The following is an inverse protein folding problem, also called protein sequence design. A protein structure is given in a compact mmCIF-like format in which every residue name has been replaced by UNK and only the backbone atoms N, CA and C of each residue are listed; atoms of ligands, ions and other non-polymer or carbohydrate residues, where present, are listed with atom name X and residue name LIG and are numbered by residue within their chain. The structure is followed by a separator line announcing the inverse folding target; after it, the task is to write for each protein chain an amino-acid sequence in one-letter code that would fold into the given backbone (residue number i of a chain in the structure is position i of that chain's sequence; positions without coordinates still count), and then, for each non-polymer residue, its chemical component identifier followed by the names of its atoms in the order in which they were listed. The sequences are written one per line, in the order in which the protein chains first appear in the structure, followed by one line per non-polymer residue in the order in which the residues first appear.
data_IF_251468155627
#
_entry.id   IF_251468155627
#
_cell.length_a   1.000
_cell.length_b   1.000
_cell.length_c   1.000
_cell.angle_alpha   90.00
_cell.angle_beta   90.00
_cell.angle_gamma   90.00
#
_symmetry.space_group_name_H-M   'P 1'
#
loop_
_entity.id
_entity.type
_entity.pdbx_description
1 polymer ?
#
# COMPACT_ATOMS: atom_id res chain seq x y z
N UNK A 1 10.28 -28.22 41.20
CA UNK A 1 10.95 -29.34 40.60
C UNK A 1 11.15 -28.43 39.14
N UNK A 2 12.47 -27.45 39.24
CA UNK A 2 13.64 -27.24 39.49
C UNK A 2 14.31 -28.49 38.26
N UNK A 3 14.95 -27.66 36.57
CA UNK A 3 15.78 -28.60 36.32
C UNK A 3 16.77 -26.98 35.71
N UNK A 4 18.16 -26.72 36.42
CA UNK A 4 19.02 -25.62 36.07
C UNK A 4 19.91 -26.60 34.77
N UNK A 5 20.14 -26.66 33.43
CA UNK A 5 21.27 -26.63 32.84
C UNK A 5 21.79 -25.40 32.42
N UNK A 6 23.28 -25.23 33.36
CA UNK A 6 24.60 -24.29 32.34
C UNK A 6 25.12 -25.09 31.51
N UNK A 7 25.37 -24.72 30.43
CA UNK A 7 26.27 -25.33 29.99
C UNK A 7 27.53 -24.57 28.96
N UNK A 8 28.69 -24.54 29.36
CA UNK A 8 29.75 -23.94 29.31
C UNK A 8 30.29 -23.67 27.68
N UNK A 9 30.97 -22.46 27.11
CA UNK A 9 32.28 -22.16 26.92
C UNK A 9 32.67 -23.00 25.97
N UNK A 10 33.31 -21.90 24.90
CA UNK A 10 34.28 -22.33 23.63
C UNK A 10 34.67 -21.17 23.02
N UNK A 11 35.72 -20.01 23.72
CA UNK A 11 36.30 -19.35 22.58
C UNK A 11 37.49 -20.12 21.64
N UNK A 12 36.98 -19.13 20.89
CA UNK A 12 38.26 -19.73 19.59
C UNK A 12 38.66 -18.12 18.84
N UNK A 13 40.01 -17.79 19.47
CA UNK A 13 40.94 -16.55 19.27
C UNK A 13 41.39 -17.47 17.80
N UNK A 14 41.12 -16.63 16.83
CA UNK A 14 42.45 -17.19 15.36
C UNK A 14 42.53 -15.73 15.08
N UNK A 15 44.39 -15.15 15.52
CA UNK A 15 44.72 -14.08 14.86
C UNK A 15 45.70 -14.25 13.46
N UNK A 16 45.46 -13.74 12.50
CA UNK A 16 46.24 -13.92 11.38
C UNK A 16 46.68 -12.86 10.55
N UNK A 17 47.48 -12.33 10.89
CA UNK A 17 48.39 -11.87 10.32
C UNK A 17 48.83 -10.64 8.94
N UNK A 18 48.89 -9.66 9.19
CA UNK A 18 49.34 -8.38 8.26
C UNK A 18 50.24 -9.03 7.23
N UNK A 19 50.11 -8.93 6.13
CA UNK A 19 50.83 -9.20 5.02
C UNK A 19 50.99 -7.42 4.48
N UNK A 20 52.09 -6.80 4.45
CA UNK A 20 51.94 -5.46 3.39
C UNK A 20 52.65 -5.87 2.30
N UNK A 21 51.59 -5.45 1.58
CA UNK A 21 52.14 -5.36 0.06
C UNK A 21 52.64 -3.91 -0.16
N UNK A 22 53.69 -3.63 -1.29
CA UNK A 22 53.69 -2.46 -1.37
C UNK A 22 52.98 -1.93 -2.72
N UNK A 23 52.75 -1.08 -3.03
CA UNK A 23 51.89 -0.02 -3.73
C UNK A 23 53.23 -0.41 -5.10
N UNK A 24 52.92 -0.91 -6.23
CA UNK A 24 53.29 -0.71 -7.51
C UNK A 24 52.91 0.01 -8.53
N UNK A 25 53.69 1.69 -9.15
CA UNK A 25 52.83 2.46 -10.04
C UNK A 25 52.19 1.89 -11.22
N UNK A 26 51.00 1.53 -11.33
CA UNK A 26 50.47 0.52 -12.57
C UNK A 26 50.24 1.98 -13.62
N UNK A 27 50.50 2.06 -14.83
CA UNK A 27 50.51 3.03 -15.79
C UNK A 27 48.57 3.15 -15.95
N UNK A 28 48.82 4.13 -16.41
CA UNK A 28 47.13 4.42 -16.60
C UNK A 28 47.56 4.58 -18.21
N UNK A 29 46.68 3.52 -18.29
CA UNK A 29 46.05 3.21 -19.82
C UNK A 29 44.80 4.08 -20.46
N UNK A 30 44.29 4.70 -20.79
CA UNK A 30 43.03 5.28 -20.87
C UNK A 30 41.72 4.29 -21.46
N UNK A 31 41.94 3.16 -20.88
CA UNK A 31 40.74 2.22 -21.80
C UNK A 31 39.35 2.81 -21.51
N UNK A 32 38.68 3.57 -22.66
CA UNK A 32 37.63 4.02 -23.17
C UNK A 32 36.44 2.66 -23.19
N UNK A 33 36.38 2.24 -22.50
CA UNK A 33 35.05 1.07 -22.28
C UNK A 33 33.89 2.10 -22.26
N UNK A 34 33.17 2.62 -23.72
CA UNK A 34 32.16 3.20 -23.80
C UNK A 34 31.02 2.02 -23.35
N UNK A 35 30.70 1.82 -21.64
CA UNK A 35 29.42 0.94 -21.65
C UNK A 35 28.05 1.91 -21.73
N UNK A 36 27.92 1.12 -22.98
CA UNK A 36 26.31 0.86 -24.06
C UNK A 36 25.62 0.30 -22.59
N UNK A 37 25.04 1.51 -22.43
CA UNK A 37 24.15 1.43 -21.38
C UNK A 37 22.96 1.08 -22.05
N UNK A 38 22.34 -0.45 -21.79
CA UNK A 38 20.88 -0.67 -22.97
C UNK A 38 20.18 0.48 -22.82
N UNK A 39 19.19 0.89 -23.78
CA UNK A 39 18.20 1.83 -23.63
C UNK A 39 17.02 1.63 -22.60
N UNK A 40 17.06 2.37 -21.44
CA UNK A 40 15.58 2.33 -20.84
C UNK A 40 14.60 2.62 -21.33
N UNK A 41 14.07 1.67 -21.11
CA UNK A 41 12.33 1.67 -22.14
C UNK A 41 12.24 3.36 -21.30
N UNK A 42 11.97 3.90 -22.70
CA UNK A 42 11.00 5.46 -22.11
C UNK A 42 9.71 5.01 -22.00
N UNK A 43 9.50 4.82 -20.44
CA UNK A 43 7.80 5.08 -19.91
C UNK A 43 7.32 6.16 -20.71
N UNK A 44 6.06 5.94 -21.62
CA UNK A 44 5.06 6.87 -22.03
C UNK A 44 5.02 7.64 -20.73
N UNK A 45 4.86 9.09 -20.66
CA UNK A 45 4.51 9.90 -19.51
C UNK A 45 3.12 9.91 -19.35
N UNK A 46 2.43 9.43 -20.04
CA UNK A 46 0.87 8.89 -19.78
C UNK A 46 0.35 7.10 -19.59
N UNK A 47 1.61 6.32 -19.71
CA UNK A 47 1.23 4.90 -19.60
C UNK A 47 1.27 4.83 -18.50
N UNK A 48 0.05 4.10 -17.21
CA UNK A 48 0.07 3.56 -15.93
C UNK A 48 1.23 2.57 -15.83
N UNK A 49 1.82 2.64 -14.60
CA UNK A 49 2.63 1.88 -14.26
C UNK A 49 1.88 0.26 -14.27
N UNK A 50 2.43 -0.89 -14.84
CA UNK A 50 2.03 -2.20 -14.11
C UNK A 50 1.44 -2.45 -12.66
N UNK A 51 0.79 -2.53 -12.65
CA UNK A 51 0.03 -3.62 -11.38
C UNK A 51 -0.27 -2.07 -10.09
N UNK A 52 -0.69 -0.90 -11.10
CA UNK A 52 -1.58 0.02 -10.29
C UNK A 52 -3.27 0.53 -10.15
N UNK A 53 -3.46 0.55 -9.04
CA UNK A 53 -4.72 0.70 -8.72
C UNK A 53 -5.23 1.61 -10.01
N UNK A 54 -6.28 1.10 -10.83
CA UNK A 54 -7.30 1.49 -11.86
C UNK A 54 -8.31 1.88 -11.38
N UNK A 55 -8.79 2.77 -11.02
CA UNK A 55 -10.44 3.15 -11.03
C UNK A 55 -10.82 3.64 -11.99
N UNK A 56 -12.28 3.39 -12.79
CA UNK A 56 -12.82 4.25 -14.03
C UNK A 56 -13.17 5.13 -13.77
N UNK A 57 -12.76 6.05 -14.40
CA UNK A 57 -12.79 7.40 -14.34
C UNK A 57 -14.53 8.08 -14.58
N UNK A 58 -15.43 7.12 -15.06
CA UNK A 58 -16.99 6.96 -14.64
C UNK A 58 -17.54 7.29 -13.38
N UNK A 59 -16.82 7.12 -12.25
CA UNK A 59 -17.36 7.42 -10.76
C UNK A 59 -17.23 8.75 -10.46
N UNK A 60 -18.67 8.73 -10.32
CA UNK A 60 -19.57 10.22 -9.80
C UNK A 60 -19.02 10.12 -8.30
N UNK A 61 -18.82 11.27 -7.46
CA UNK A 61 -18.79 11.79 -6.46
C UNK A 61 -19.70 12.68 -6.32
N UNK A 62 -21.29 12.12 -5.81
CA UNK A 62 -22.36 13.04 -4.84
C UNK A 62 -22.35 14.07 -4.16
N UNK A 63 -22.25 15.20 -3.83
CA UNK A 63 -22.04 15.87 -2.51
C UNK A 63 -23.38 15.07 -1.21
N UNK A 64 -22.80 15.19 -0.10
CA UNK A 64 -23.40 14.19 0.51
C UNK A 64 -24.91 15.42 0.77
N UNK A 65 -25.96 15.22 1.07
CA UNK A 65 -27.45 16.06 1.04
C UNK A 65 -27.13 16.65 2.37
N UNK A 66 -28.21 17.35 2.69
CA UNK A 66 -28.63 18.09 3.63
C UNK A 66 -28.90 16.86 4.99
N UNK A 67 -28.44 17.11 5.88
CA UNK A 67 -28.65 16.48 6.81
C UNK A 67 -28.01 14.87 6.76
N UNK A 68 -26.82 14.76 6.21
CA UNK A 68 -25.77 13.83 6.92
C UNK A 68 -24.63 14.25 7.83
N UNK A 69 -24.50 13.63 8.96
CA UNK A 69 -23.95 14.40 10.14
C UNK A 69 -22.58 14.27 9.37
N UNK A 70 -21.87 15.67 9.59
CA UNK A 70 -20.51 15.91 9.20
C UNK A 70 -19.77 15.14 9.41
N UNK A 71 -19.47 13.92 10.72
CA UNK A 71 -18.88 13.36 10.48
C UNK A 71 -18.95 12.34 9.74
N UNK A 72 -19.72 11.73 8.64
CA UNK A 72 -19.92 10.93 8.10
C UNK A 72 -20.05 11.66 6.55
N UNK A 73 -20.23 12.63 6.47
CA UNK A 73 -19.75 13.51 4.66
C UNK A 73 -18.20 14.02 4.85
N UNK A 74 -17.37 13.80 5.74
CA UNK A 74 -16.26 13.92 5.87
C UNK A 74 -15.54 12.61 5.13
N UNK A 75 -16.26 11.47 4.55
CA UNK A 75 -15.95 10.52 4.32
C UNK A 75 -16.03 10.20 2.70
N UNK A 76 -16.83 11.36 2.06
CA UNK A 76 -17.30 11.36 0.77
C UNK A 76 -15.98 12.16 0.08
N UNK A 77 -15.91 11.46 -0.90
CA UNK A 77 -14.65 11.72 -1.57
C UNK A 77 -13.93 10.80 -2.79
N UNK A 78 -12.79 11.09 -3.06
CA UNK A 78 -11.76 10.10 -3.70
C UNK A 78 -10.55 9.83 -2.41
N UNK A 79 -10.15 8.85 -2.17
CA UNK A 79 -8.90 8.64 -1.41
C UNK A 79 -8.07 7.93 -2.22
N UNK A 80 -7.15 8.38 -2.12
CA UNK A 80 -5.45 7.09 -2.27
C UNK A 80 -4.62 6.57 -1.53
N UNK A 81 -4.15 5.09 -1.17
CA UNK A 81 -3.50 5.02 -0.57
C UNK A 81 -2.50 4.19 -1.21
N UNK A 82 -1.78 3.35 0.17
CA UNK A 82 -1.02 1.80 -0.16
C UNK A 82 -1.26 1.16 0.90
N UNK A 83 -1.65 -0.16 0.57
CA UNK A 83 -1.76 -1.25 1.69
C UNK A 83 -0.18 -1.84 2.03
N UNK A 84 0.09 -2.21 3.21
CA UNK A 84 1.58 -2.84 3.27
C UNK A 84 2.24 -1.57 2.78
N UNK A 85 2.15 -0.42 2.37
CA UNK A 85 2.97 0.54 2.05
C UNK A 85 3.52 0.64 0.36
N UNK A 86 3.03 -0.41 -0.25
CA UNK A 86 3.97 -1.02 -1.58
C UNK A 86 2.75 -0.63 -2.68
N UNK A 87 1.29 -1.69 -2.20
CA UNK A 87 0.13 -1.67 -2.85
C UNK A 87 -0.78 -0.55 -3.17
N UNK A 88 -0.71 -0.12 -4.35
CA UNK A 88 -1.95 1.04 -4.93
C UNK A 88 -3.67 0.12 -4.44
N UNK A 89 -4.01 1.69 -3.44
CA UNK A 89 -5.53 1.00 -3.77
C UNK A 89 -6.25 2.76 -3.86
N UNK A 90 -7.50 2.50 -3.95
CA UNK A 90 -7.76 3.56 -4.58
C UNK A 90 -9.35 3.74 -3.40
N UNK A 91 -10.17 4.41 -3.00
CA UNK A 91 -11.76 4.29 -2.74
C UNK A 91 -12.43 5.33 -3.43
N UNK A 92 -13.15 5.30 -3.45
CA UNK A 92 -14.40 6.66 -4.49
C UNK A 92 -15.59 6.33 -3.22
N UNK A 93 -16.04 7.32 -2.20
CA UNK A 93 -17.38 7.09 -1.69
C UNK A 93 -18.12 8.00 -2.26
N UNK A 94 -18.98 7.25 -3.32
CA UNK A 94 -19.88 8.04 -4.02
C UNK A 94 -21.13 8.56 -3.44
N UNK A 95 -22.01 8.16 -2.63
CA UNK A 95 -22.77 8.69 -2.04
C UNK A 95 -22.51 8.56 -0.18
N UNK A 96 -23.64 9.32 0.37
CA UNK A 96 -23.79 8.92 1.55
C UNK A 96 -24.68 9.26 2.31
N UNK A 97 -25.65 8.42 2.64
CA UNK A 97 -27.05 8.96 3.12
C UNK A 97 -27.06 9.33 4.72
N UNK A 98 -28.12 10.22 5.57
CA UNK A 98 -28.03 10.43 6.64
C UNK A 98 -27.91 9.38 7.75
N UNK A 99 -28.00 8.00 7.71
CA UNK A 99 -28.16 6.88 8.40
C UNK A 99 -26.84 5.97 8.48
N UNK A 100 -26.02 6.73 7.45
CA UNK A 100 -24.40 5.98 7.18
C UNK A 100 -23.99 5.41 6.37
N UNK A 101 -25.55 5.01 5.51
CA UNK A 101 -25.33 3.85 4.66
C UNK A 101 -24.47 4.92 3.27
N UNK A 102 -23.63 4.13 2.54
CA UNK A 102 -22.74 4.79 1.51
C UNK A 102 -22.95 3.45 0.08
N UNK A 103 -22.30 4.13 -1.32
CA UNK A 103 -21.83 3.69 -2.63
C UNK A 103 -20.69 3.86 -2.28
N UNK A 104 -19.55 2.90 -2.63
CA UNK A 104 -18.49 2.88 -2.79
C UNK A 104 -17.76 2.53 -4.28
N UNK A 105 -16.93 2.95 -5.10
CA UNK A 105 -15.97 2.10 -6.18
C UNK A 105 -14.55 1.60 -5.18
N UNK A 106 -14.25 0.63 -4.96
CA UNK A 106 -12.83 0.01 -4.48
C UNK A 106 -11.95 -0.23 -5.37
N UNK A 107 -10.76 0.13 -5.17
CA UNK A 107 -9.89 -0.50 -6.37
C UNK A 107 -8.53 -0.31 -5.77
N UNK A 108 -7.80 -1.33 -6.60
CA UNK A 108 -6.75 -2.15 -5.72
C UNK A 108 -5.83 -2.65 -7.10
N UNK A 109 -4.41 -2.11 -6.83
CA UNK A 109 -3.30 -2.72 -7.62
C UNK A 109 -2.98 -4.34 -7.24
N UNK A 110 -1.65 -4.53 -7.91
CA UNK A 110 -1.09 -5.97 -7.59
C UNK A 110 -1.32 -6.32 -6.01
N UNK A 111 -1.85 -6.84 -6.13
CA UNK A 111 -2.05 -7.20 -4.32
C UNK A 111 -1.77 -9.07 -4.08
N UNK A 112 -0.62 -9.57 -3.70
CA UNK A 112 0.35 -10.82 -3.54
C UNK A 112 -0.51 -11.34 -5.27
N UNK A 113 -1.03 -12.56 -4.88
CA UNK A 113 -1.28 -12.98 -6.36
C UNK A 113 -2.26 -12.85 -6.85
N UNK A 114 -2.83 -11.31 -6.72
CA UNK A 114 -3.81 -10.69 -7.16
C UNK A 114 -3.58 -9.92 -7.97
N UNK A 115 -4.63 -9.72 -8.94
CA UNK A 115 -4.62 -8.90 -10.22
C UNK A 115 -5.05 -7.49 -9.74
N UNK A 116 -4.40 -6.42 -10.79
CA UNK A 116 -5.34 -5.13 -10.37
C UNK A 116 -6.92 -5.23 -10.77
N UNK A 117 -7.78 -4.64 -10.19
CA UNK A 117 -8.96 -4.89 -9.98
C UNK A 117 -9.52 -3.32 -9.66
N UNK A 118 -11.27 -3.62 -9.89
CA UNK A 118 -12.03 -2.72 -8.86
C UNK A 118 -13.34 -3.18 -8.73
N UNK A 119 -14.10 -2.89 -7.61
CA UNK A 119 -15.12 -3.20 -7.43
C UNK A 119 -16.40 -2.44 -6.53
N UNK A 120 -17.67 -2.53 -7.22
CA UNK A 120 -18.53 -1.39 -6.48
C UNK A 120 -19.30 -2.10 -5.66
N UNK A 121 -19.29 -1.61 -4.44
CA UNK A 121 -20.15 -2.06 -3.36
C UNK A 121 -20.75 -0.95 -2.05
N UNK A 122 -21.33 -1.43 -1.07
CA UNK A 122 -22.38 -0.88 -0.52
C UNK A 122 -21.54 -1.11 1.24
N UNK A 123 -21.48 0.15 2.11
CA UNK A 123 -21.08 0.18 3.33
C UNK A 123 -22.19 0.90 4.42
N UNK A 124 -21.42 0.72 5.37
CA UNK A 124 -22.14 2.03 6.42
C UNK A 124 -21.01 2.25 7.70
N UNK A 125 -21.34 3.89 7.98
CA UNK A 125 -20.50 4.52 8.66
C UNK A 125 -20.75 4.12 10.17
N UNK A 126 -20.08 3.73 10.76
CA UNK A 126 -20.66 2.80 12.41
C UNK A 126 -19.30 4.46 12.96
N UNK A 127 -19.87 5.41 14.10
CA UNK A 127 -18.86 5.96 14.96
C UNK A 127 -17.49 6.60 13.58
N UNK A 128 -16.58 6.26 13.75
CA UNK A 128 -15.24 6.83 12.73
C UNK A 128 -14.60 5.34 11.81
N UNK A 129 -15.64 5.14 11.86
CA UNK A 129 -15.19 3.56 10.43
C UNK A 129 -16.36 3.65 9.69
N UNK A 130 -15.79 3.62 8.62
CA UNK A 130 -16.62 2.75 7.46
C UNK A 130 -16.67 1.76 6.83
N UNK A 131 -17.22 0.57 7.27
CA UNK A 131 -17.17 -0.69 7.14
C UNK A 131 -18.10 -0.95 5.60
N UNK A 132 -17.61 -1.73 4.44
CA UNK A 132 -17.76 -2.05 3.52
C UNK A 132 -18.52 -3.75 3.49
N UNK A 133 -19.36 -3.93 3.12
CA UNK A 133 -19.48 -5.06 3.12
C UNK A 133 -19.31 -5.96 1.95
N UNK A 134 -19.27 -7.24 2.05
CA UNK A 134 -18.35 -8.12 1.07
C UNK A 134 -18.24 -7.85 0.26
N UNK A 135 -17.02 -7.66 -0.97
CA UNK A 135 -16.80 -6.82 -2.01
C UNK A 135 -17.19 -8.53 -3.12
N UNK A 136 -17.31 -8.28 -4.40
CA UNK A 136 -17.44 -9.45 -5.15
C UNK A 136 -16.19 -10.65 -5.41
N UNK A 137 -15.32 -9.52 -5.22
CA UNK A 137 -13.77 -10.99 -4.74
C UNK A 137 -13.66 -11.82 -3.46
N UNK A 138 -14.58 -11.28 -2.44
CA UNK A 138 -14.56 -11.97 -1.18
C UNK A 138 -13.86 -11.24 -0.41
N UNK A 139 -13.34 -10.28 -1.01
CA UNK A 139 -12.49 -9.32 0.34
C UNK A 139 -13.22 -8.50 1.19
N UNK A 140 -13.05 -8.39 2.99
CA UNK A 140 -13.41 -7.53 3.74
C UNK A 140 -12.82 -6.14 3.63
N UNK A 141 -13.24 -5.07 3.43
CA UNK A 141 -12.85 -3.48 3.64
C UNK A 141 -13.22 -2.98 4.79
N UNK A 142 -12.26 -2.28 5.79
CA UNK A 142 -12.81 -1.10 6.81
C UNK A 142 -11.85 -0.22 6.37
N UNK A 143 -12.64 1.46 6.56
CA UNK A 143 -11.69 2.46 6.80
C UNK A 143 -12.14 3.03 7.62
N UNK A 144 -11.09 3.56 8.91
CA UNK A 144 -11.16 4.36 9.76
C UNK A 144 -11.09 5.74 9.71
N UNK A 145 -11.86 6.61 9.90
CA UNK A 145 -11.36 8.34 10.15
C UNK A 145 -10.32 8.18 11.17
N UNK A 146 -9.21 8.98 11.16
CA UNK A 146 -7.89 9.00 11.93
C UNK A 146 -8.39 10.83 12.67
N UNK A 147 -8.16 11.10 13.17
CA UNK A 147 -7.68 12.85 13.68
C UNK A 147 -7.43 13.54 13.10
N UNK A 148 -6.60 13.32 12.10
CA UNK A 148 -5.81 14.20 10.89
C UNK A 148 -6.30 14.03 9.79
N UNK A 149 -7.64 13.43 9.71
CA UNK A 149 -8.57 13.38 8.42
C UNK A 149 -8.11 12.38 7.60
N UNK A 150 -7.27 11.68 7.69
CA UNK A 150 -6.53 10.60 6.50
C UNK A 150 -7.74 9.26 7.20
N UNK A 151 -7.49 7.95 6.34
CA UNK A 151 -8.12 7.11 6.82
C UNK A 151 -6.72 5.59 7.16
N UNK A 152 -7.33 5.17 8.24
CA UNK A 152 -6.50 4.29 8.43
C UNK A 152 -7.55 3.03 7.66
N UNK A 153 -6.67 1.87 6.84
CA UNK A 153 -7.24 0.92 5.86
C UNK A 153 -6.96 -0.41 6.98
N UNK A 154 -8.04 -1.51 6.31
CA UNK A 154 -7.82 -2.87 6.22
C UNK A 154 -8.08 -3.41 5.12
N UNK A 155 -8.26 -4.31 4.33
CA UNK A 155 -8.19 -4.94 3.33
C UNK A 155 -8.21 -6.25 3.54
N UNK A 156 -9.09 -7.24 4.09
CA UNK A 156 -8.85 -9.21 4.31
C UNK A 156 -9.49 -9.21 2.79
N UNK A 157 -8.79 -10.56 2.37
CA UNK A 157 -8.97 -11.48 1.19
C UNK A 157 -8.35 -13.27 1.32
N UNK A 158 -9.27 -13.74 1.67
CA UNK A 158 -8.92 -15.26 1.88
C UNK A 158 -7.78 -15.29 3.04
N UNK A 159 -8.50 -14.82 4.40
CA UNK A 159 -7.44 -14.58 5.40
C UNK A 159 -6.03 -13.64 5.68
N UNK A 160 -5.77 -13.59 4.51
CA UNK A 160 -4.32 -12.49 4.70
C UNK A 160 -5.32 -10.92 4.47
N UNK A 161 -4.21 -10.31 5.72
CA UNK A 161 -5.26 -8.80 6.00
C UNK A 161 -4.41 -7.83 5.56
N UNK A 162 -4.26 -6.78 4.78
CA UNK A 162 -3.49 -6.11 4.65
C UNK A 162 -3.62 -4.35 4.87
N UNK A 163 -2.92 -3.70 5.87
CA UNK A 163 -3.07 -2.57 6.27
C UNK A 163 -2.31 -1.21 5.92
N UNK A 164 -3.17 -0.17 5.67
CA UNK A 164 -2.49 0.99 4.68
C UNK A 164 -2.85 2.54 4.73
N UNK A 165 -2.80 3.40 4.56
CA UNK A 165 -3.10 4.85 5.33
C UNK A 165 -3.36 5.36 3.75
N UNK A 166 -4.71 6.56 3.66
CA UNK A 166 -5.24 6.45 2.84
C UNK A 166 -5.61 8.08 2.76
N UNK A 167 -5.02 8.95 1.86
CA UNK A 167 -5.15 10.65 1.98
C UNK A 167 -6.35 10.87 0.83
N UNK A 168 -6.98 12.08 1.00
CA UNK A 168 -7.99 12.64 0.61
C UNK A 168 -7.65 13.17 -1.27
N UNK A 169 -8.12 13.27 -2.37
CA UNK A 169 -7.62 13.58 -3.50
C UNK A 169 -8.25 14.84 -3.50
#
# INVERSE_FOLDING_TARGET
MRNVMLGFLALALAACQSASAVPQPATLEPASDAVTVPPQPVLDPGAVPPGSAIMDQSVTITPPAKGVPTKYAAFSGMWAGRLEGTYEAKVAVQTISPNGEVTVTFAWGNLGDNNPGEAAGAGKIVGRTLKLGRLPNGADVNLAMLPEGTLAGTYTLAGQTYTGMFVKQ
#
